data_IF_284706855388
#
_entry.id   IF_284706855388
#
_cell.length_a   1.000
_cell.length_b   1.000
_cell.length_c   1.000
_cell.angle_alpha   90.00
_cell.angle_beta   90.00
_cell.angle_gamma   90.00
#
_symmetry.space_group_name_H-M   'P 1'
#
loop_
_entity.id
_entity.type
_entity.pdbx_description
1 polymer ?
#
# COMPACT_ATOMS: atom_id res chain seq x y z
N UNK A 1 16.85 -25.13 -18.77
CA UNK A 1 17.12 -24.17 -17.17
C UNK A 1 17.93 -22.47 -17.92
N UNK A 2 16.75 -21.72 -17.76
CA UNK A 2 16.80 -20.51 -18.23
C UNK A 2 17.29 -19.84 -17.19
N UNK A 3 17.90 -19.17 -17.34
CA UNK A 3 18.43 -17.75 -15.85
C UNK A 3 17.56 -16.85 -15.91
N UNK A 4 17.06 -16.41 -15.06
CA UNK A 4 15.89 -15.18 -15.16
C UNK A 4 16.72 -14.25 -15.57
N UNK A 5 16.73 -12.87 -16.56
CA UNK A 5 17.44 -12.27 -17.35
C UNK A 5 17.18 -11.26 -15.84
N UNK A 6 18.20 -10.50 -15.64
CA UNK A 6 18.06 -9.51 -14.45
C UNK A 6 17.58 -8.70 -15.28
N UNK A 7 16.39 -7.93 -15.14
CA UNK A 7 15.94 -6.75 -15.28
C UNK A 7 16.94 -5.89 -15.14
N UNK A 8 17.35 -4.96 -15.38
CA UNK A 8 18.27 -3.82 -15.44
C UNK A 8 18.27 -2.94 -13.86
N UNK A 9 18.78 -3.57 -12.97
CA UNK A 9 18.79 -2.87 -11.75
C UNK A 9 20.18 -1.82 -11.93
N UNK A 10 19.80 -0.80 -12.70
CA UNK A 10 20.37 0.34 -12.30
C UNK A 10 19.96 1.31 -10.84
N UNK A 11 21.07 0.78 -9.82
CA UNK A 11 21.17 1.58 -8.87
C UNK A 11 20.21 2.51 -8.50
N UNK A 12 18.74 2.01 -8.17
CA UNK A 12 17.96 2.68 -7.80
C UNK A 12 17.88 2.41 -6.06
N UNK A 13 19.03 1.71 -5.83
CA UNK A 13 19.30 1.53 -4.44
C UNK A 13 19.21 2.82 -3.52
N UNK A 14 19.31 3.00 -2.33
CA UNK A 14 19.32 4.13 -1.20
C UNK A 14 20.44 5.13 -1.26
N UNK A 15 20.29 5.49 -2.91
CA UNK A 15 21.68 6.50 -2.93
C UNK A 15 21.07 7.98 -2.95
N UNK A 16 22.00 9.03 -2.84
CA UNK A 16 21.04 10.38 -2.57
C UNK A 16 20.50 10.74 -3.99
N UNK A 17 19.16 11.30 -3.94
CA UNK A 17 18.65 12.35 -5.14
C UNK A 17 18.95 13.31 -5.26
N UNK A 18 19.94 13.51 -6.61
CA UNK A 18 20.14 15.15 -6.98
C UNK A 18 19.16 16.29 -7.32
N UNK A 19 19.25 17.45 -6.31
CA UNK A 19 18.34 18.25 -6.53
C UNK A 19 18.32 18.91 -8.17
N UNK A 20 17.36 19.05 -8.74
CA UNK A 20 17.19 20.46 -9.80
C UNK A 20 17.12 21.77 -9.54
N UNK A 21 18.41 22.42 -9.56
CA UNK A 21 18.27 24.19 -9.48
C UNK A 21 17.71 24.97 -10.53
N UNK A 22 17.33 24.38 -11.35
CA UNK A 22 16.07 25.18 -12.15
C UNK A 22 15.24 24.97 -12.31
N UNK A 23 14.38 25.14 -11.43
CA UNK A 23 13.12 24.98 -11.18
C UNK A 23 12.45 26.31 -11.89
N UNK A 24 11.54 26.63 -12.63
CA UNK A 24 10.97 27.54 -13.34
C UNK A 24 9.22 27.26 -12.86
N UNK A 25 8.69 28.41 -12.41
CA UNK A 25 6.89 27.71 -11.83
C UNK A 25 6.14 27.90 -13.32
N UNK A 26 6.58 27.10 -14.43
CA UNK A 26 5.29 27.50 -15.39
C UNK A 26 5.73 26.08 -16.58
N UNK A 27 5.07 25.14 -16.26
CA UNK A 27 4.50 24.05 -16.67
C UNK A 27 3.46 23.64 -16.35
N UNK A 28 2.21 23.23 -17.80
CA UNK A 28 0.97 22.98 -17.29
C UNK A 28 0.77 21.86 -16.93
N UNK A 29 -0.38 21.65 -16.39
CA UNK A 29 -0.99 20.34 -15.58
C UNK A 29 -1.61 19.69 -16.65
N UNK A 30 -1.62 18.15 -16.92
CA UNK A 30 -1.62 16.88 -17.74
C UNK A 30 -2.96 16.84 -17.54
N UNK A 31 -3.98 16.95 -18.33
CA UNK A 31 -5.18 16.70 -18.15
C UNK A 31 -5.41 15.37 -18.49
N UNK A 32 -6.28 14.93 -17.37
CA UNK A 32 -7.11 13.12 -17.37
C UNK A 32 -8.55 13.33 -17.75
N UNK A 33 -9.00 12.98 -18.71
CA UNK A 33 -10.27 12.40 -19.23
C UNK A 33 -11.19 11.70 -18.50
N UNK A 34 -12.44 11.48 -18.12
CA UNK A 34 -13.08 10.64 -17.91
C UNK A 34 -13.64 9.55 -18.49
N UNK A 35 -13.88 8.36 -17.95
CA UNK A 35 -14.32 7.21 -19.00
C UNK A 35 -15.76 6.64 -18.14
N UNK A 36 -17.17 6.81 -18.47
CA UNK A 36 -18.27 6.60 -17.46
C UNK A 36 -18.27 5.16 -17.34
N UNK A 37 -19.61 4.22 -17.02
CA UNK A 37 -19.65 2.99 -16.15
C UNK A 37 -21.16 2.86 -16.81
N UNK A 38 -21.77 1.61 -17.14
CA UNK A 38 -22.69 1.18 -17.01
C UNK A 38 -23.02 -0.48 -16.64
N UNK A 39 -24.00 -0.81 -15.88
CA UNK A 39 -24.47 -2.22 -15.55
C UNK A 39 -23.62 -3.46 -14.67
N UNK A 40 -24.99 -3.80 -13.51
CA UNK A 40 -24.62 -4.48 -12.27
C UNK A 40 -24.61 -6.12 -12.05
N UNK A 41 -24.07 -6.88 -10.74
CA UNK A 41 -24.32 -7.68 -10.74
C UNK A 41 -24.32 -8.13 -8.99
N UNK A 42 -25.59 -8.68 -8.53
CA UNK A 42 -26.11 -9.09 -7.29
C UNK A 42 -25.23 -9.55 -6.24
N UNK A 43 -24.82 -8.41 -5.24
CA UNK A 43 -24.17 -9.08 -3.50
C UNK A 43 -25.15 -8.79 -2.93
N UNK A 44 -24.84 -9.41 -1.69
CA UNK A 44 -26.05 -9.51 -0.52
C UNK A 44 -26.27 -7.73 -0.13
N UNK A 45 -27.29 -7.45 0.63
CA UNK A 45 -27.25 -6.67 0.56
C UNK A 45 -26.87 -5.79 2.16
N UNK A 46 -26.82 -6.69 2.60
CA UNK A 46 -26.02 -6.04 4.19
C UNK A 46 -24.40 -5.55 3.90
N UNK A 47 -23.87 -6.18 2.90
CA UNK A 47 -22.50 -5.78 2.60
C UNK A 47 -22.10 -4.51 1.87
N UNK A 48 -23.15 -3.89 1.40
CA UNK A 48 -23.57 -2.42 0.61
C UNK A 48 -24.06 -1.44 1.39
N UNK A 49 -24.27 -1.65 2.85
CA UNK A 49 -24.61 -1.13 4.20
C UNK A 49 -23.83 -0.03 4.51
N UNK A 50 -22.93 0.38 3.72
CA UNK A 50 -21.76 1.74 4.27
C UNK A 50 -22.08 2.30 4.79
N UNK A 51 -21.41 2.34 6.09
CA UNK A 51 -21.22 3.65 7.18
C UNK A 51 -20.57 5.19 6.91
N UNK A 52 -21.09 5.85 7.16
CA UNK A 52 -20.53 7.19 6.84
C UNK A 52 -20.44 8.05 7.72
N UNK A 53 -18.82 8.66 8.12
CA UNK A 53 -18.34 9.25 9.23
C UNK A 53 -17.53 10.18 8.19
N UNK A 54 -18.31 12.39 8.84
CA UNK A 54 -17.37 12.93 8.08
C UNK A 54 -17.57 13.26 6.72
N UNK A 55 -18.55 12.70 6.40
CA UNK A 55 -18.57 12.75 4.73
C UNK A 55 -17.84 12.07 3.84
N UNK A 56 -17.31 10.91 4.53
CA UNK A 56 -16.41 9.76 3.35
C UNK A 56 -16.84 8.43 4.00
N UNK A 57 -17.16 7.59 2.70
CA UNK A 57 -17.61 5.98 2.93
C UNK A 57 -17.01 5.11 3.37
N UNK A 58 -17.06 4.34 4.49
CA UNK A 58 -16.02 3.59 4.48
C UNK A 58 -16.92 2.43 4.70
N UNK A 59 -16.27 1.01 4.72
CA UNK A 59 -17.19 -0.47 3.88
C UNK A 59 -17.74 -1.03 5.48
N UNK A 60 -18.79 -1.71 5.28
CA UNK A 60 -19.35 -1.98 6.13
C UNK A 60 -19.24 -3.73 6.32
N UNK A 61 -19.10 -4.22 6.05
CA UNK A 61 -18.41 -5.61 6.38
C UNK A 61 -17.56 -5.76 7.36
N UNK A 62 -17.73 -6.18 8.38
CA UNK A 62 -16.59 -6.26 9.55
C UNK A 62 -16.02 -4.79 9.62
N UNK A 63 -17.32 -3.64 9.94
CA UNK A 63 -16.62 -2.24 10.35
C UNK A 63 -15.47 -2.26 11.36
N UNK A 64 -14.41 -1.14 10.93
CA UNK A 64 -13.40 -1.05 12.11
C UNK A 64 -12.32 -1.95 11.35
N UNK A 65 -12.74 -3.29 10.32
CA UNK A 65 -11.55 -4.05 9.86
C UNK A 65 -10.53 -3.21 9.21
N UNK A 66 -10.78 -2.19 8.69
CA UNK A 66 -9.81 -1.33 7.86
C UNK A 66 -10.52 0.18 8.25
N UNK A 67 -8.73 1.08 7.75
CA UNK A 67 -9.06 1.65 8.39
C UNK A 67 -9.34 3.09 7.50
N UNK A 68 -9.09 2.87 6.01
CA UNK A 68 -9.20 3.60 5.22
C UNK A 68 -10.61 3.98 4.73
N UNK A 69 -11.11 5.03 4.29
CA UNK A 69 -12.74 5.08 2.87
C UNK A 69 -12.01 4.12 2.13
N UNK A 70 -13.43 4.05 1.19
CA UNK A 70 -13.53 3.02 0.17
C UNK A 70 -14.60 4.24 -1.02
N UNK A 71 -15.13 4.88 -0.65
CA UNK A 71 -15.55 5.70 -1.66
C UNK A 71 -14.72 6.18 -3.03
N UNK A 72 -15.18 6.39 -4.09
CA UNK A 72 -14.88 6.95 -5.43
C UNK A 72 -13.61 7.48 -5.41
N UNK A 73 -13.44 8.18 -4.64
CA UNK A 73 -11.72 8.77 -4.46
C UNK A 73 -10.60 7.82 -4.12
N UNK A 74 -11.20 6.66 -3.51
CA UNK A 74 -9.76 5.77 -2.93
C UNK A 74 -9.64 4.22 -3.87
N UNK A 75 -10.65 4.22 -4.96
CA UNK A 75 -10.46 3.02 -5.54
C UNK A 75 -9.25 2.76 -6.41
N UNK A 76 -8.43 2.14 -6.17
CA UNK A 76 -7.08 1.00 -6.43
C UNK A 76 -7.76 -0.30 -6.39
N UNK A 77 -7.93 -0.86 -8.39
CA UNK A 77 -8.10 -2.22 -8.31
C UNK A 77 -7.29 -2.26 -9.75
N UNK A 78 -7.05 -1.68 -10.87
CA UNK A 78 -6.12 -1.38 -11.96
C UNK A 78 -5.04 -2.67 -11.98
N UNK A 79 -4.18 -2.84 -10.59
CA UNK A 79 -2.95 -3.23 -10.77
C UNK A 79 -2.80 -4.51 -10.92
N UNK A 80 -3.38 -5.44 -10.57
CA UNK A 80 -3.69 -6.82 -10.70
C UNK A 80 -4.58 -7.25 -11.35
N UNK A 81 -5.43 -6.66 -12.31
CA UNK A 81 -6.01 -6.80 -13.64
C UNK A 81 -5.39 -6.97 -14.78
N UNK A 82 -4.10 -5.93 -14.63
CA UNK A 82 -3.17 -6.10 -15.65
C UNK A 82 -2.06 -6.96 -15.24
N UNK A 83 -1.83 -7.49 -14.41
CA UNK A 83 -0.95 -8.77 -14.38
C UNK A 83 -2.03 -9.97 -14.95
N UNK A 84 -3.34 -10.14 -14.59
CA UNK A 84 -3.81 -11.16 -15.16
C UNK A 84 -4.04 -11.26 -16.61
N UNK A 85 -3.98 -10.14 -16.97
CA UNK A 85 -3.52 -9.87 -18.24
C UNK A 85 -2.91 -10.41 -19.40
N UNK A 86 -1.51 -9.93 -18.77
CA UNK A 86 -0.12 -10.41 -19.44
C UNK A 86 -0.09 -12.01 -18.56
N UNK A 87 -0.37 -12.49 -18.01
CA UNK A 87 -0.35 -13.91 -17.66
C UNK A 87 -1.52 -14.29 -17.30
N UNK A 88 -2.42 -14.58 -19.07
CA UNK A 88 -3.53 -15.63 -19.39
C UNK A 88 -3.85 -16.91 -18.66
N UNK A 89 -2.65 -17.88 -18.55
CA UNK A 89 -2.16 -19.01 -17.85
C UNK A 89 -2.36 -19.17 -16.29
N UNK A 90 -2.27 -17.81 -15.50
CA UNK A 90 -2.50 -18.09 -14.38
C UNK A 90 -3.92 -17.87 -14.37
N UNK A 91 -4.06 -18.39 -12.82
CA UNK A 91 -5.51 -17.97 -11.88
C UNK A 91 -5.26 -16.93 -11.21
N UNK A 92 -6.10 -15.83 -11.10
CA UNK A 92 -5.70 -14.60 -10.16
C UNK A 92 -7.09 -14.47 -9.23
N UNK A 93 -6.51 -14.47 -8.25
CA UNK A 93 -7.87 -13.68 -7.14
C UNK A 93 -7.51 -12.66 -6.41
N UNK A 94 -8.31 -11.96 -6.29
CA UNK A 94 -8.30 -10.57 -5.29
C UNK A 94 -9.26 -10.61 -4.18
N UNK A 95 -8.43 -10.41 -3.35
CA UNK A 95 -9.12 -10.73 -1.93
C UNK A 95 -9.30 -9.00 -1.20
N UNK A 96 -10.22 -8.88 -1.13
CA UNK A 96 -10.35 -7.16 -0.28
C UNK A 96 -11.57 -6.90 0.49
N UNK A 97 -11.78 -6.42 1.60
CA UNK A 97 -13.16 -6.11 2.17
C UNK A 97 -14.09 -4.81 2.05
N UNK A 98 -13.86 -4.28 1.01
CA UNK A 98 -14.33 -3.44 0.10
C UNK A 98 -14.46 -4.27 -1.21
N UNK A 99 -16.06 -4.40 -1.81
CA UNK A 99 -16.37 -4.77 -2.83
C UNK A 99 -16.69 -3.87 -4.38
N UNK A 100 -15.26 -3.20 -4.29
CA UNK A 100 -14.53 -2.66 -5.30
C UNK A 100 -14.32 -3.15 -6.40
N UNK A 101 -15.01 -4.05 -7.32
CA UNK A 101 -14.45 -4.57 -8.24
C UNK A 101 -14.91 -4.34 -9.66
N UNK A 102 -13.89 -3.65 -10.74
CA UNK A 102 -14.27 -3.32 -12.06
C UNK A 102 -15.58 -4.13 -12.73
N UNK A 103 -16.60 -3.71 -13.76
CA UNK A 103 -17.41 -4.17 -14.30
C UNK A 103 -16.95 -5.30 -15.28
N UNK A 104 -16.07 -5.04 -15.67
CA UNK A 104 -15.04 -6.34 -16.81
C UNK A 104 -13.71 -6.47 -15.82
N UNK A 105 -13.45 -8.00 -16.05
CA UNK A 105 -12.31 -8.66 -15.62
C UNK A 105 -11.89 -9.76 -16.13
N UNK A 106 -10.63 -9.85 -16.82
CA UNK A 106 -10.14 -10.63 -17.43
C UNK A 106 -11.02 -12.62 -16.82
N UNK A 107 -10.92 -12.97 -17.82
CA UNK A 107 -11.60 -14.75 -17.72
C UNK A 107 -10.55 -15.11 -16.44
N UNK A 108 -9.28 -14.90 -16.01
CA UNK A 108 -8.74 -15.84 -15.44
C UNK A 108 -8.46 -15.31 -13.78
N UNK A 109 -9.68 -14.09 -13.79
CA UNK A 109 -9.45 -13.13 -12.32
C UNK A 109 -10.59 -13.71 -11.38
N UNK A 110 -10.85 -13.84 -10.17
CA UNK A 110 -12.28 -14.04 -8.99
C UNK A 110 -11.46 -12.71 -8.23
N UNK A 111 -12.62 -12.57 -7.73
CA UNK A 111 -13.00 -11.61 -6.81
C UNK A 111 -13.28 -12.19 -5.32
N UNK A 112 -13.13 -12.36 -4.02
CA UNK A 112 -13.51 -12.67 -3.03
C UNK A 112 -13.71 -11.57 -1.76
N UNK A 113 -14.58 -10.69 -1.75
CA UNK A 113 -14.80 -10.22 0.03
C UNK A 113 -15.07 -11.12 0.63
N UNK A 114 -13.61 -10.84 1.61
CA UNK A 114 -13.24 -11.67 2.61
C UNK A 114 -12.26 -10.69 3.77
N UNK A 115 -11.95 -11.06 4.85
CA UNK A 115 -11.29 -10.44 5.25
C UNK A 115 -9.96 -11.30 5.56
N UNK A 116 -8.41 -10.63 5.63
CA UNK A 116 -7.34 -12.01 5.11
C UNK A 116 -6.55 -12.56 6.63
N UNK A 117 -7.36 -11.37 7.71
CA UNK A 117 -6.69 -11.33 9.19
C UNK A 117 -6.98 -12.39 9.70
N UNK A 118 -8.27 -13.18 9.14
CA UNK A 118 -9.16 -14.48 9.33
C UNK A 118 -8.29 -15.49 9.34
N UNK A 119 -8.67 -16.96 9.76
CA UNK A 119 -8.21 -17.95 8.93
C UNK A 119 -8.73 -18.29 7.36
N UNK A 120 -8.03 -18.56 6.28
CA UNK A 120 -7.95 -19.01 5.31
C UNK A 120 -8.90 -19.68 4.75
N UNK A 121 -9.94 -19.66 4.19
CA UNK A 121 -10.81 -20.32 3.91
C UNK A 121 -9.95 -21.58 2.27
N UNK A 122 -8.66 -21.32 1.61
CA UNK A 122 -8.16 -21.81 1.20
C UNK A 122 -7.52 -23.44 1.41
N UNK A 123 -6.82 -24.09 0.56
CA UNK A 123 -6.20 -25.65 1.10
C UNK A 123 -4.95 -24.92 1.87
N UNK A 124 -4.55 -25.53 2.45
CA UNK A 124 -2.84 -25.37 2.48
C UNK A 124 -1.85 -25.89 0.88
N UNK A 125 -0.87 -25.61 1.26
CA UNK A 125 -0.04 -25.41 -0.13
C UNK A 125 -1.05 -25.31 -1.45
N UNK A 126 -1.63 -24.21 -1.49
CA UNK A 126 -2.33 -23.69 -2.97
C UNK A 126 -1.73 -22.69 -3.27
N UNK A 127 -0.91 -22.39 -2.91
CA UNK A 127 -1.05 -21.02 -3.87
C UNK A 127 0.63 -20.81 -4.37
N UNK A 128 0.83 -20.70 -5.56
CA UNK A 128 2.24 -20.35 -6.19
C UNK A 128 2.60 -18.74 -5.70
N UNK A 129 1.84 -18.07 -5.72
CA UNK A 129 2.62 -16.52 -5.71
C UNK A 129 1.34 -16.13 -5.06
N UNK A 130 2.13 -15.09 -3.46
CA UNK A 130 0.85 -14.44 -2.67
C UNK A 130 1.35 -12.92 -3.23
N UNK A 131 0.91 -12.02 -3.31
CA UNK A 131 1.35 -10.78 -3.48
C UNK A 131 0.37 -9.77 -2.38
N UNK A 132 1.13 -9.10 -1.52
CA UNK A 132 0.57 -8.04 -0.40
C UNK A 132 0.63 -6.87 -0.41
N UNK A 133 0.08 -6.23 -0.82
CA UNK A 133 0.23 -4.38 -0.85
C UNK A 133 -0.94 -3.55 0.09
N UNK A 134 -0.33 -2.62 0.17
CA UNK A 134 -0.89 -1.52 1.37
C UNK A 134 -1.78 -2.27 2.49
N UNK A 135 -1.21 -3.19 2.73
CA UNK A 135 -2.50 -4.13 4.23
C UNK A 135 -1.61 -3.39 5.54
N UNK A 136 -1.03 -2.13 5.40
CA UNK A 136 -0.54 -1.12 6.63
C UNK A 136 -1.96 -0.70 7.52
N UNK A 137 -1.97 -0.99 8.72
CA UNK A 137 -2.67 -0.58 9.85
C UNK A 137 -3.91 -1.88 9.88
N UNK A 138 -3.83 -2.84 8.80
CA UNK A 138 -5.05 -3.75 8.75
C UNK A 138 -4.81 -4.96 8.86
N UNK A 139 -3.73 -5.57 9.88
CA UNK A 139 -2.84 -7.09 10.12
C UNK A 139 -2.66 -7.03 11.90
N UNK A 140 -3.53 -7.30 12.32
CA UNK A 140 -3.20 -7.16 14.14
C UNK A 140 -1.64 -7.87 14.24
N UNK A 141 -1.41 -9.08 13.79
CA UNK A 141 -0.29 -9.88 13.93
C UNK A 141 0.66 -10.02 12.70
N UNK A 142 1.23 -9.46 12.37
CA UNK A 142 2.39 -9.48 10.82
C UNK A 142 3.20 -10.86 10.67
N UNK A 143 3.56 -11.12 12.05
CA UNK A 143 4.16 -12.96 12.09
C UNK A 143 3.05 -13.95 12.11
N UNK A 144 2.06 -13.86 12.63
CA UNK A 144 0.90 -14.82 12.55
C UNK A 144 0.47 -14.44 11.29
N UNK A 145 0.52 -13.56 10.15
CA UNK A 145 -0.63 -13.20 9.17
C UNK A 145 0.85 -14.04 8.29
N UNK A 146 2.00 -14.20 8.19
CA UNK A 146 3.09 -14.50 7.56
C UNK A 146 3.15 -16.08 7.37
N UNK A 147 2.63 -16.51 8.77
CA UNK A 147 3.21 -17.96 9.53
C UNK A 147 1.68 -18.87 8.08
N UNK A 148 0.85 -17.52 8.37
CA UNK A 148 -0.36 -18.50 7.53
C UNK A 148 -0.36 -18.15 6.05
N UNK A 149 0.11 -17.06 5.44
CA UNK A 149 0.71 -16.96 4.16
C UNK A 149 1.35 -18.40 3.91
N UNK A 150 3.07 -18.64 4.97
CA UNK A 150 3.82 -19.40 4.53
C UNK A 150 2.73 -20.93 4.41
N UNK A 151 1.95 -21.46 5.61
CA UNK A 151 1.02 -22.58 5.25
C UNK A 151 0.33 -22.65 3.93
N UNK A 152 -0.17 -21.63 3.50
CA UNK A 152 -0.98 -21.99 1.85
C UNK A 152 0.20 -21.57 0.70
N UNK A 153 0.70 -21.65 1.31
CA UNK A 153 2.02 -21.39 -0.10
C UNK A 153 2.16 -22.67 -0.39
N UNK A 154 2.62 -23.02 -1.47
CA UNK A 154 2.86 -24.41 -2.02
C UNK A 154 4.28 -24.39 -1.85
N UNK A 155 4.97 -25.61 -1.85
CA UNK A 155 6.68 -25.81 -1.81
C UNK A 155 6.83 -25.24 -2.75
N UNK A 156 7.83 -24.25 -2.59
CA UNK A 156 8.37 -23.53 -4.10
C UNK A 156 7.76 -22.04 -4.46
N UNK A 157 6.41 -21.84 -3.52
CA UNK A 157 5.58 -20.61 -3.99
C UNK A 157 6.38 -19.60 -3.53
N UNK A 158 6.59 -18.20 -4.12
CA UNK A 158 6.36 -16.64 -3.89
C UNK A 158 5.48 -16.09 -2.90
N UNK A 159 6.30 -15.49 -2.04
CA UNK A 159 5.46 -14.15 -0.85
C UNK A 159 6.35 -12.93 -1.52
N UNK A 160 5.50 -11.52 -1.71
CA UNK A 160 5.93 -10.40 -2.29
C UNK A 160 4.83 -9.40 -1.43
N UNK A 161 5.75 -9.02 -0.47
CA UNK A 161 5.07 -7.54 -0.04
C UNK A 161 5.33 -6.29 -0.37
N UNK A 162 4.36 -5.47 -0.54
CA UNK A 162 5.05 -3.75 -1.09
C UNK A 162 4.17 -3.19 -0.26
N UNK A 163 4.96 -1.87 0.67
CA UNK A 163 4.11 -1.19 1.36
C UNK A 163 4.95 0.21 1.68
N UNK A 164 4.18 0.97 0.91
CA UNK A 164 4.50 2.50 1.54
C UNK A 164 5.14 3.28 3.02
N UNK A 165 6.15 3.42 3.15
CA UNK A 165 7.27 4.19 4.49
C UNK A 165 5.85 5.38 5.00
N UNK A 166 5.55 5.20 6.78
CA UNK A 166 5.04 6.33 6.79
C UNK A 166 5.54 7.53 7.58
N UNK A 167 7.39 7.38 7.29
CA UNK A 167 8.10 8.34 7.27
C UNK A 167 8.65 9.21 6.19
N UNK A 168 8.56 10.54 6.32
CA UNK A 168 9.31 11.25 5.15
C UNK A 168 10.54 12.09 5.65
N UNK A 169 11.61 11.72 4.50
CA UNK A 169 13.09 11.81 4.46
C UNK A 169 13.28 13.23 3.72
N UNK A 170 14.55 13.43 3.71
CA UNK A 170 14.97 14.39 2.79
C UNK A 170 16.47 14.03 3.03
N UNK A 171 17.20 14.32 2.19
CA UNK A 171 18.42 13.59 1.87
C UNK A 171 19.44 15.14 2.45
N UNK A 172 19.02 16.42 1.86
CA UNK A 172 19.60 17.38 2.47
C UNK A 172 19.29 17.96 3.46
N UNK A 173 18.09 17.57 4.41
CA UNK A 173 17.78 17.98 5.79
C UNK A 173 16.77 19.52 5.39
N UNK A 174 16.11 19.00 4.58
CA UNK A 174 14.75 20.37 4.20
C UNK A 174 13.76 19.53 4.98
N UNK A 175 13.47 18.62 5.03
CA UNK A 175 12.44 18.23 6.05
C UNK A 175 13.15 17.85 7.26
N UNK A 176 12.24 18.81 8.33
CA UNK A 176 12.71 19.24 9.65
C UNK A 176 11.71 18.29 10.46
N UNK A 177 12.48 17.95 12.01
CA UNK A 177 10.87 17.75 13.15
C UNK A 177 10.20 18.22 13.68
N UNK A 178 10.07 19.70 13.24
CA UNK A 178 9.73 20.39 13.66
C UNK A 178 8.48 20.59 12.48
N UNK A 179 8.17 20.15 11.32
CA UNK A 179 7.24 19.85 10.17
C UNK A 179 5.96 18.88 10.16
N UNK A 180 4.91 19.20 9.74
CA UNK A 180 3.85 18.24 9.81
C UNK A 180 3.90 16.82 10.13
N UNK A 181 4.75 16.30 9.24
CA UNK A 181 5.57 15.50 8.68
C UNK A 181 5.37 14.55 10.39
N UNK A 182 6.16 14.89 11.07
CA UNK A 182 6.49 14.47 12.50
C UNK A 182 5.70 13.36 12.95
N UNK A 183 4.20 15.00 13.14
CA UNK A 183 3.44 14.47 13.73
C UNK A 183 2.49 13.77 13.39
N UNK A 184 2.39 13.79 11.57
CA UNK A 184 1.49 12.80 10.93
C UNK A 184 2.14 10.80 11.35
N UNK A 185 3.46 10.75 11.31
CA UNK A 185 3.94 9.58 11.81
C UNK A 185 3.62 9.33 13.38
N UNK A 186 3.52 10.36 14.20
CA UNK A 186 2.98 10.08 15.88
C UNK A 186 1.92 9.70 15.73
N UNK A 187 1.10 10.12 15.18
CA UNK A 187 -0.77 10.17 14.88
C UNK A 187 -0.81 8.70 14.64
N UNK A 188 -0.27 8.28 13.60
CA UNK A 188 -0.68 6.61 13.16
C UNK A 188 -0.05 5.88 14.29
N UNK A 189 0.94 6.00 14.59
CA UNK A 189 1.69 5.27 15.54
C UNK A 189 0.71 4.97 17.24
N UNK A 190 0.33 6.04 17.42
CA UNK A 190 -0.57 6.42 18.81
C UNK A 190 -1.77 5.04 18.28
N UNK A 191 -2.66 5.92 17.27
CA UNK A 191 -4.21 5.54 16.68
C UNK A 191 -3.79 3.33 16.75
N UNK A 192 -2.36 3.06 16.20
CA UNK A 192 -2.21 1.72 15.54
C UNK A 192 -1.94 1.04 17.42
N UNK A 193 -1.45 1.27 18.00
CA UNK A 193 -1.18 0.94 19.43
C UNK A 193 -2.51 0.61 19.86
N UNK A 194 -3.79 1.78 20.04
CA UNK A 194 -5.22 1.50 20.39
C UNK A 194 -5.69 0.57 19.45
N UNK A 195 -5.76 0.40 18.47
CA UNK A 195 -6.52 -0.39 17.89
C UNK A 195 -5.79 -1.48 17.72
N UNK A 196 -4.59 -1.83 18.03
CA UNK A 196 -3.82 -3.26 18.10
C UNK A 196 -3.20 -3.59 16.99
N UNK A 197 -3.76 -2.48 15.67
CA UNK A 197 -2.59 -3.14 14.20
C UNK A 197 -1.53 -1.58 14.03
N UNK A 198 -0.59 -2.44 13.75
CA UNK A 198 0.51 -1.51 13.07
C UNK A 198 0.45 -0.73 11.85
N UNK A 199 0.94 0.46 12.19
CA UNK A 199 0.97 1.30 10.81
C UNK A 199 2.62 1.24 10.39
N UNK A 200 3.68 0.21 11.53
CA UNK A 200 4.98 0.30 10.63
C UNK A 200 5.18 -1.03 9.95
N UNK A 201 4.45 -1.55 9.38
CA UNK A 201 4.10 -2.64 8.09
C UNK A 201 5.34 -2.68 7.07
N UNK A 202 5.55 -2.00 6.82
CA UNK A 202 7.05 -1.60 5.92
C UNK A 202 8.07 -2.12 6.48
N UNK A 203 8.27 -1.38 7.70
CA UNK A 203 9.85 -1.42 8.64
C UNK A 203 9.72 -3.02 8.84
N UNK A 204 8.63 -3.49 9.28
CA UNK A 204 8.52 -5.47 10.19
C UNK A 204 8.20 -6.70 8.85
N UNK A 205 8.19 -6.34 7.54
CA UNK A 205 7.96 -6.96 6.41
C UNK A 205 9.14 -8.13 6.77
N UNK A 206 9.86 -7.68 6.22
CA UNK A 206 11.09 -8.54 6.11
C UNK A 206 11.68 -9.57 7.33
N UNK A 207 12.09 -8.74 8.72
CA UNK A 207 12.14 -9.76 9.98
C UNK A 207 10.83 -10.54 9.97
N UNK A 208 9.32 -9.89 10.15
CA UNK A 208 8.32 -10.52 10.34
C UNK A 208 8.06 -11.90 9.14
N UNK A 209 8.62 -11.89 8.09
CA UNK A 209 8.61 -13.30 6.75
C UNK A 209 9.88 -13.95 7.47
N UNK A 210 11.01 -13.83 7.72
CA UNK A 210 11.68 -14.41 8.38
C UNK A 210 11.70 -15.55 10.04
N UNK A 211 10.63 -14.26 11.08
CA UNK A 211 10.45 -15.09 12.14
C UNK A 211 8.93 -15.58 11.73
N UNK A 212 8.55 -15.75 10.52
CA UNK A 212 7.05 -16.61 10.50
C UNK A 212 8.05 -18.21 9.63
N UNK A 213 9.26 -18.13 9.34
CA UNK A 213 10.08 -19.27 8.97
C UNK A 213 10.23 -19.07 7.18
N UNK A 214 10.20 -18.40 6.35
CA UNK A 214 10.34 -17.59 4.97
C UNK A 214 11.82 -17.52 4.86
N UNK A 215 12.39 -18.32 3.78
CA UNK A 215 14.13 -18.78 3.40
C UNK A 215 13.77 -17.35 2.39
N UNK A 216 15.61 -17.23 2.13
CA UNK A 216 15.74 -16.31 1.15
C UNK A 216 15.44 -14.77 1.24
N UNK A 217 14.90 -14.38 2.25
CA UNK A 217 14.27 -12.99 2.69
C UNK A 217 14.93 -11.65 1.91
N UNK A 218 15.12 -11.13 1.02
CA UNK A 218 15.31 -10.11 0.16
C UNK A 218 14.31 -8.93 0.36
N UNK A 219 15.02 -7.34 0.98
CA UNK A 219 14.41 -6.57 1.34
C UNK A 219 15.28 -5.56 -0.02
N UNK A 220 14.30 -4.70 -0.41
CA UNK A 220 14.40 -3.69 -1.19
C UNK A 220 13.72 -2.89 -0.88
N UNK A 221 14.71 -1.20 -0.74
CA UNK A 221 14.10 -0.04 -0.66
C UNK A 221 14.25 0.97 -1.36
N UNK A 222 13.09 2.11 -1.91
CA UNK A 222 13.53 2.82 -3.05
C UNK A 222 12.82 3.83 -2.61
N UNK A 223 13.66 4.96 -2.44
CA UNK A 223 12.86 6.46 -2.83
C UNK A 223 12.56 6.64 -3.54
N UNK A 224 10.90 7.22 -3.07
CA UNK A 224 9.98 8.19 -3.93
C UNK A 224 9.62 9.62 -3.62
N UNK A 225 10.38 10.38 -4.16
CA UNK A 225 10.19 11.47 -4.38
C UNK A 225 8.98 12.16 -3.97
N UNK A 226 8.87 13.25 -3.41
CA UNK A 226 7.53 13.89 -3.25
C UNK A 226 7.58 15.20 -4.06
N UNK A 227 7.09 15.10 -5.15
CA UNK A 227 6.94 16.64 -6.32
C UNK A 227 8.09 16.05 -6.86
N UNK A 228 8.47 17.68 -7.56
CA UNK A 228 9.32 17.93 -9.06
C UNK A 228 10.88 18.19 -8.69
N UNK A 229 11.22 17.54 -7.67
CA UNK A 229 12.45 18.29 -7.18
C UNK A 229 13.47 17.68 -7.85
N UNK A 230 13.54 16.02 -7.92
CA UNK A 230 14.67 15.61 -8.29
C UNK A 230 15.05 15.72 -9.56
N UNK A 231 16.53 15.71 -9.98
CA UNK A 231 17.12 16.41 -11.36
C UNK A 231 16.76 15.07 -12.23
N UNK A 232 16.30 14.06 -12.14
CA UNK A 232 16.45 13.27 -12.78
C UNK A 232 14.71 12.95 -13.75
N UNK A 233 14.50 13.08 -14.78
CA UNK A 233 13.21 13.31 -14.97
C UNK A 233 11.93 11.99 -15.06
N UNK A 234 12.24 10.58 -14.82
CA UNK A 234 11.15 9.56 -14.74
C UNK A 234 10.87 9.60 -12.65
N UNK A 235 12.04 9.96 -12.07
CA UNK A 235 12.10 10.86 -10.72
C UNK A 235 10.45 12.04 -10.75
N UNK A 236 11.14 12.37 -12.04
CA UNK A 236 9.90 14.06 -11.25
C UNK A 236 8.52 13.70 -11.72
N UNK A 237 8.37 12.53 -12.45
CA UNK A 237 7.10 11.82 -12.39
C UNK A 237 6.36 11.22 -11.73
N UNK A 238 7.25 10.07 -11.30
CA UNK A 238 7.20 9.59 -10.35
C UNK A 238 6.78 10.28 -9.20
N UNK A 239 7.63 11.50 -8.77
CA UNK A 239 7.44 12.36 -7.37
C UNK A 239 5.66 13.20 -7.86
N UNK A 240 6.09 13.51 -9.16
CA UNK A 240 4.32 14.17 -9.38
C UNK A 240 3.37 13.14 -9.07
N UNK A 241 3.08 12.17 -9.17
CA UNK A 241 2.74 10.82 -8.59
C UNK A 241 1.97 10.92 -7.37
N UNK A 242 3.08 10.64 -6.55
CA UNK A 242 3.72 10.88 -5.33
C UNK A 242 2.94 11.45 -4.64
N UNK A 243 3.37 12.33 -4.67
CA UNK A 243 2.57 13.87 -4.34
C UNK A 243 1.21 14.28 -4.67
N UNK A 244 0.44 13.75 -5.29
CA UNK A 244 -0.84 13.68 -6.01
C UNK A 244 -1.39 12.77 -4.67
N UNK A 245 -1.21 11.40 -4.85
CA UNK A 245 -1.75 10.47 -3.94
C UNK A 245 -1.14 10.64 -2.62
N UNK A 246 -0.66 11.05 -2.28
CA UNK A 246 -0.12 11.88 -0.72
C UNK A 246 -1.44 13.20 -0.08
N UNK A 247 -1.19 13.84 -1.34
CA UNK A 247 -1.97 15.37 -0.91
C UNK A 247 -3.89 15.06 -0.95
N UNK A 248 -4.32 14.17 -1.73
CA UNK A 248 -5.62 13.74 -2.34
C UNK A 248 -5.89 12.67 -1.04
N UNK A 249 -5.15 11.68 -0.81
CA UNK A 249 -5.19 10.79 0.11
C UNK A 249 -4.62 11.36 1.81
N UNK A 250 -4.46 12.04 1.87
CA UNK A 250 -4.70 13.10 3.81
C UNK A 250 -5.59 12.55 4.18
N UNK A 251 -6.50 13.51 3.77
CA UNK A 251 -7.88 13.32 4.43
C UNK A 251 -8.34 11.74 4.24
N UNK A 252 -8.61 10.96 3.28
CA UNK A 252 -8.98 9.46 3.96
C UNK A 252 -8.41 8.92 4.67
N UNK A 253 -6.96 8.73 4.95
CA UNK A 253 -6.17 8.67 5.49
C UNK A 253 -6.51 8.59 7.05
N UNK A 254 -6.29 10.42 7.30
CA UNK A 254 -6.11 10.81 8.80
C UNK A 254 -7.49 11.12 9.34
N UNK A 255 -8.23 11.23 8.71
CA UNK A 255 -9.82 11.67 9.64
C UNK A 255 -10.20 10.60 10.37
N UNK A 256 -10.49 9.58 10.05
CA UNK A 256 -11.02 8.48 10.73
C UNK A 256 -10.23 8.31 12.26
N UNK A 257 -8.76 8.32 12.06
CA UNK A 257 -7.22 8.00 12.85
C UNK A 257 -7.86 8.85 13.71
N UNK A 258 -7.70 10.36 13.55
CA UNK A 258 -7.33 11.53 14.08
C UNK A 258 -9.30 11.66 15.38
N UNK A 259 -9.90 11.59 14.43
CA UNK A 259 -11.25 12.19 15.10
C UNK A 259 -11.93 10.71 15.69
N UNK A 260 -12.06 9.55 14.79
CA UNK A 260 -12.60 8.60 15.44
C UNK A 260 -11.78 8.07 16.90
N UNK A 261 -10.51 7.51 16.56
CA UNK A 261 -9.62 7.24 17.48
C UNK A 261 -8.58 7.76 18.39
N UNK A 262 -8.32 8.96 18.08
CA UNK A 262 -7.23 9.96 18.88
C UNK A 262 -8.57 11.03 19.34
N UNK A 263 -9.79 11.15 18.99
CA UNK A 263 -10.67 11.80 19.97
C UNK A 263 -10.10 13.71 19.43
N UNK A 264 -9.85 14.03 18.22
CA UNK A 264 -9.48 15.59 17.68
C UNK A 264 -10.95 15.69 17.15
N UNK A 265 -11.10 16.87 17.57
CA UNK A 265 -11.92 17.72 16.67
C UNK A 265 -11.98 17.78 15.15
N UNK A 266 -12.67 17.71 14.48
CA UNK A 266 -12.69 17.98 13.36
C UNK A 266 -12.04 18.83 12.14
N UNK A 267 -12.51 19.86 12.85
CA UNK A 267 -11.70 21.43 12.47
C UNK A 267 -10.26 21.54 12.53
N UNK A 268 -9.27 21.03 13.83
CA UNK A 268 -8.50 20.55 14.02
C UNK A 268 -7.52 19.65 13.36
N UNK A 269 -8.25 18.22 13.18
CA UNK A 269 -8.01 17.60 12.12
C UNK A 269 -8.14 18.21 10.67
N UNK A 270 -9.31 19.18 10.08
CA UNK A 270 -8.67 19.56 8.95
C UNK A 270 -7.63 20.67 8.78
N UNK A 271 -7.51 21.48 9.77
CA UNK A 271 -6.32 22.28 9.79
C UNK A 271 -4.87 21.93 9.67
N UNK A 272 -4.62 20.42 10.56
CA UNK A 272 -3.64 20.00 10.46
C UNK A 272 -3.58 19.16 8.94
N UNK A 273 -4.69 18.56 8.22
CA UNK A 273 -4.10 18.45 6.89
C UNK A 273 -4.04 19.15 6.15
N UNK A 274 -4.77 20.29 6.06
CA UNK A 274 -4.88 21.45 5.50
C UNK A 274 -3.07 21.93 5.60
N UNK A 275 -2.36 21.81 6.43
CA UNK A 275 -1.11 22.47 6.93
C UNK A 275 0.06 21.37 6.19
N UNK A 276 -0.20 19.90 6.60
CA UNK A 276 0.52 18.93 6.03
C UNK A 276 0.64 19.25 4.41
N UNK A 277 -0.97 19.43 3.61
CA UNK A 277 -0.37 19.90 2.07
C UNK A 277 0.00 20.59 1.99
N UNK A 278 0.00 22.18 2.64
CA UNK A 278 0.97 23.31 2.20
C UNK A 278 2.55 22.59 1.88
N UNK A 279 3.10 21.79 3.01
CA UNK A 279 4.03 21.57 3.00
C UNK A 279 4.40 20.27 1.71
N UNK A 280 3.59 19.76 1.65
CA UNK A 280 3.51 18.68 0.54
C UNK A 280 4.01 19.48 -1.32
N UNK A 281 3.12 20.52 -1.22
CA UNK A 281 3.27 21.23 -2.24
C UNK A 281 4.66 22.40 -2.13
N UNK A 282 5.61 22.42 -1.04
CA UNK A 282 6.46 23.66 -1.25
C UNK A 282 7.43 23.03 -1.96
N UNK A 283 7.88 23.54 -2.87
CA UNK A 283 8.97 23.62 -4.13
C UNK A 283 10.56 23.20 -3.14
N UNK A 284 10.42 24.04 -2.22
CA UNK A 284 11.77 23.98 -1.45
C UNK A 284 11.99 22.92 -0.27
N UNK A 285 10.75 21.99 -0.33
CA UNK A 285 11.09 20.49 0.51
C UNK A 285 11.29 19.42 -0.55
N UNK A 286 12.49 18.94 -0.15
CA UNK A 286 12.73 17.93 -0.91
C UNK A 286 12.35 16.44 -0.45
N UNK A 287 11.49 16.34 0.56
CA UNK A 287 10.79 15.17 0.66
C UNK A 287 10.37 13.86 -0.22
N UNK A 288 11.13 12.53 0.42
CA UNK A 288 10.73 11.58 -0.27
C UNK A 288 9.65 10.50 0.74
N UNK A 289 9.12 9.81 0.19
CA UNK A 289 8.99 8.40 1.38
C UNK A 289 9.61 7.42 0.89
N UNK A 290 9.56 6.18 1.73
CA UNK A 290 10.18 4.78 0.79
C UNK A 290 8.92 3.94 0.51
N UNK A 291 9.54 3.14 -0.71
CA UNK A 291 8.99 2.07 -0.91
C UNK A 291 9.45 1.03 -0.60
N UNK A 292 8.97 -0.03 0.20
CA UNK A 292 9.47 -1.30 1.17
C UNK A 292 8.97 -2.34 -0.05
N UNK A 293 9.44 -2.82 -0.58
CA UNK A 293 9.70 -4.17 -1.18
C UNK A 293 10.07 -5.55 -0.84
N UNK A 294 9.09 -6.43 -0.04
CA UNK A 294 10.02 -7.15 0.51
C UNK A 294 9.40 -8.65 -0.60
N UNK A 295 10.71 -9.40 -0.91
CA UNK A 295 10.68 -10.51 -1.87
C UNK A 295 10.69 -11.78 -0.71
N UNK A 296 10.00 -13.10 -0.10
CA UNK A 296 10.45 -14.25 0.12
C UNK A 296 10.32 -15.61 -0.47
N UNK A 297 11.05 -16.61 -0.60
CA UNK A 297 10.95 -17.56 -0.91
C UNK A 297 10.43 -18.62 -0.57
N UNK A 298 9.64 -19.34 -0.08
CA UNK A 298 9.10 -20.70 0.90
C UNK A 298 9.66 -21.77 0.11
N UNK A 299 11.05 -21.95 0.57
CA UNK A 299 11.03 -23.16 0.73
C UNK A 299 10.63 -24.05 2.15
N UNK A 300 9.38 -24.46 2.12
CA UNK A 300 8.92 -25.96 2.92
C UNK A 300 10.37 -26.50 2.89
N UNK A 301 10.87 -27.18 3.73
CA UNK A 301 11.58 -27.89 3.60
C UNK A 301 11.18 -29.38 3.04
N UNK A 302 11.63 -29.77 2.17
CA UNK A 302 11.12 -31.63 1.41
C UNK A 302 11.03 -31.94 2.26
N UNK A 303 10.06 -32.46 2.72
CA UNK A 303 9.67 -33.34 4.00
C UNK A 303 9.74 -34.99 3.07
N UNK A 304 11.19 -35.07 2.75
CA UNK A 304 11.84 -36.33 2.03
C UNK A 304 12.88 -36.92 3.37
N UNK A 305 12.34 -37.62 4.69
CA UNK A 305 13.41 -38.30 5.63
C UNK A 305 13.59 -39.12 5.06
N UNK A 306 14.95 -39.50 3.87
CA UNK A 306 15.42 -40.68 3.31
C UNK A 306 15.54 -41.91 4.35
N UNK A 307 14.92 -43.14 4.13
CA UNK A 307 14.63 -44.17 4.33
C UNK A 307 14.73 -44.12 6.00
#
# INVERSE_FOLDING_TARGET
MAQPNPIGEQHLGIGDIAVDDGINDNDSALGLDSWDEDDTKSLSSSVLKYTWENGRRYHAYRDGAYWGPNDERQLDTEDFIEFAQQHESAEVIGVDLSPVQPSMVPPNVRFEVDDVSLDWTFPKDHFDFVHIRMLTGSIPSWPDFHKKVLSHLSPGGWVEQVELGMTTKSDDGTVTPDMPFAKWEHVFTIAGEQMGKTFLASDLAADSMREAGFQNVNEMRLKLPIGRWPRHETLKIWGTWCRAFLADGLEGFGLRMMTGVLGWTYEETQAFLADMKRHLMDPKIHGYVEIFRVVAYGQKPSGKTQA
#
